data_IF_555891766948
#
_entry.id   IF_555891766948
#
_cell.length_a   1.000
_cell.length_b   1.000
_cell.length_c   1.000
_cell.angle_alpha   90.00
_cell.angle_beta   90.00
_cell.angle_gamma   90.00
#
_symmetry.space_group_name_H-M   'P 1'
#
loop_
_entity.id
_entity.type
_entity.pdbx_description
1 polymer ?
#
# COMPACT_ATOMS: atom_id res chain seq x y z
N UNK A 1 0.18 -4.35 -6.37
CA UNK A 1 0.34 -3.28 -6.10
C UNK A 1 -0.14 -2.13 -7.50
N UNK A 2 -1.00 -1.55 -7.55
CA UNK A 2 -1.11 -0.44 -9.39
C UNK A 2 -1.30 0.83 -8.78
N UNK A 3 -0.52 1.87 -9.93
CA UNK A 3 -0.82 3.06 -9.59
C UNK A 3 -2.00 3.35 -10.16
N UNK A 4 -2.70 4.67 -9.12
CA UNK A 4 -3.93 5.25 -9.61
C UNK A 4 -3.87 6.55 -9.38
N UNK A 5 -4.99 6.99 -10.25
CA UNK A 5 -4.83 8.43 -10.16
C UNK A 5 -6.36 9.48 -9.19
N UNK A 6 -6.38 9.89 -8.80
CA UNK A 6 -7.65 10.60 -7.80
C UNK A 6 -8.26 11.10 -9.00
N UNK A 7 -9.34 10.93 -8.86
CA UNK A 7 -10.20 11.62 -10.16
C UNK A 7 -10.67 13.33 -9.47
N UNK A 8 -10.31 13.50 -8.51
CA UNK A 8 -10.60 14.85 -7.89
C UNK A 8 -9.75 16.00 -7.97
N UNK A 9 -8.47 15.25 -7.84
CA UNK A 9 -7.34 16.26 -7.74
C UNK A 9 -6.35 15.52 -8.66
N UNK A 10 -6.57 14.67 -9.21
CA UNK A 10 -5.39 14.75 -10.38
C UNK A 10 -4.18 14.08 -10.00
N UNK A 11 -4.48 14.02 -8.57
CA UNK A 11 -2.96 13.48 -7.61
C UNK A 11 -2.73 11.62 -8.41
N UNK A 12 -1.55 11.80 -8.21
CA UNK A 12 -0.82 10.06 -8.56
C UNK A 12 -0.74 9.21 -7.34
N UNK A 13 -1.20 8.19 -6.93
CA UNK A 13 -1.08 7.54 -5.59
C UNK A 13 -0.44 5.87 -5.83
N UNK A 14 -0.15 4.96 -5.17
CA UNK A 14 -0.14 3.61 -5.42
C UNK A 14 -0.84 2.69 -4.17
N UNK A 15 -1.68 2.17 -4.84
CA UNK A 15 -2.54 1.50 -4.34
C UNK A 15 -2.91 0.19 -3.86
N UNK A 16 -2.75 -0.35 -2.75
CA UNK A 16 -2.24 -2.01 -2.47
C UNK A 16 -3.52 -2.20 -2.18
N UNK A 17 -4.00 -3.55 -3.30
CA UNK A 17 -5.37 -4.75 -3.22
C UNK A 17 -4.62 -5.71 -2.64
N UNK A 18 -5.38 -6.44 -1.13
CA UNK A 18 -5.90 -6.70 -0.20
C UNK A 18 -6.67 -7.92 -0.42
N UNK A 19 -6.64 -9.22 -0.39
CA UNK A 19 -7.85 -9.98 -0.40
C UNK A 19 -8.58 -10.71 0.60
N UNK A 20 -9.34 -10.77 1.41
CA UNK A 20 -8.98 -10.60 2.99
C UNK A 20 -9.80 -12.35 3.03
N UNK A 21 -10.09 -12.89 1.93
CA UNK A 21 -10.00 -14.72 1.94
C UNK A 21 -8.62 -15.00 1.90
N UNK A 22 -7.32 -14.18 1.39
CA UNK A 22 -6.66 -14.94 1.08
C UNK A 22 -5.76 -14.21 2.22
N UNK A 23 -5.56 -13.39 2.81
CA UNK A 23 -5.42 -13.28 4.20
C UNK A 23 -5.69 -13.76 5.51
N UNK A 24 -6.91 -14.18 5.31
CA UNK A 24 -7.25 -14.96 6.10
C UNK A 24 -6.64 -16.35 6.28
N UNK A 25 -6.59 -17.14 5.17
CA UNK A 25 -6.36 -18.79 4.48
C UNK A 25 -4.77 -18.76 4.85
N UNK A 26 -4.12 -17.40 4.85
CA UNK A 26 -2.37 -17.53 5.21
C UNK A 26 -2.29 -16.74 6.61
N UNK A 27 -3.52 -16.54 7.58
CA UNK A 27 -3.03 -16.42 9.00
C UNK A 27 -2.49 -14.81 8.93
N UNK A 28 -2.80 -13.84 8.15
CA UNK A 28 -1.77 -12.90 7.56
C UNK A 28 -2.45 -11.81 8.29
N UNK A 29 -4.05 -11.48 8.67
CA UNK A 29 -4.89 -10.49 8.88
C UNK A 29 -4.17 -9.93 10.17
N UNK A 30 -3.36 -10.51 10.88
CA UNK A 30 -2.68 -9.58 12.35
C UNK A 30 -1.47 -8.50 11.95
N UNK A 31 -1.12 -9.34 10.73
CA UNK A 31 0.34 -8.80 10.48
C UNK A 31 0.14 -7.31 9.29
N UNK A 32 -1.30 -7.62 8.33
CA UNK A 32 -1.70 -6.23 7.79
C UNK A 32 -2.26 -5.49 8.64
N UNK A 33 -2.40 -5.37 9.75
CA UNK A 33 -3.50 -4.73 10.88
C UNK A 33 -2.12 -4.03 11.53
N UNK A 34 -1.03 -4.91 11.52
CA UNK A 34 0.16 -4.23 12.01
C UNK A 34 0.83 -2.84 11.16
N UNK A 35 1.00 -3.48 9.66
CA UNK A 35 1.19 -2.83 8.90
C UNK A 35 0.94 -1.24 8.41
N UNK A 36 -0.70 -1.71 8.65
CA UNK A 36 -1.88 -0.24 8.73
C UNK A 36 -1.83 0.82 9.79
N UNK A 37 -1.40 -0.04 10.73
CA UNK A 37 -1.29 0.59 11.65
C UNK A 37 -0.48 1.71 12.07
N UNK A 38 1.37 0.94 11.94
CA UNK A 38 2.16 1.63 12.19
C UNK A 38 1.97 2.76 10.86
N UNK A 39 1.77 2.42 9.51
CA UNK A 39 1.78 3.66 8.44
C UNK A 39 0.78 4.32 8.44
N UNK A 40 -0.06 3.92 9.57
CA UNK A 40 -1.04 5.65 10.04
C UNK A 40 -0.03 6.43 11.29
N UNK A 41 0.38 5.72 11.52
CA UNK A 41 0.96 6.23 13.08
C UNK A 41 2.56 7.11 12.46
N UNK A 42 2.91 6.72 11.41
CA UNK A 42 4.40 6.94 11.56
C UNK A 42 4.03 8.46 10.37
N UNK A 43 4.74 9.80 10.87
CA UNK A 43 4.98 10.07 9.63
C UNK A 43 6.75 10.82 9.29
N UNK A 44 6.94 10.20 8.83
CA UNK A 44 8.66 10.00 8.25
C UNK A 44 9.11 9.98 7.15
N UNK A 45 10.05 11.06 6.22
CA UNK A 45 10.11 10.77 5.17
C UNK A 45 10.96 10.10 4.59
N UNK A 46 11.49 8.89 5.29
CA UNK A 46 11.73 7.76 5.01
C UNK A 46 10.51 6.65 4.94
N UNK A 47 9.61 6.61 5.55
CA UNK A 47 8.23 5.83 5.42
C UNK A 47 7.16 5.97 4.36
N UNK A 48 6.98 5.32 3.39
CA UNK A 48 5.97 5.54 2.16
C UNK A 48 4.68 6.27 3.50
N UNK A 49 4.25 6.69 2.87
CA UNK A 49 3.19 7.98 3.64
C UNK A 49 1.74 6.99 2.88
N UNK A 50 0.88 6.44 4.28
CA UNK A 50 -0.62 6.31 3.93
C UNK A 50 -1.49 7.58 3.82
N UNK A 51 -2.21 7.48 2.99
CA UNK A 51 -3.16 8.55 2.84
C UNK A 51 -4.62 8.19 3.39
N UNK A 52 -4.51 6.86 2.74
CA UNK A 52 -6.12 6.67 3.34
C UNK A 52 -6.01 5.07 3.14
N UNK A 53 -6.99 4.58 3.53
CA UNK A 53 -7.51 3.02 3.60
C UNK A 53 -9.07 2.70 3.82
N UNK A 54 -9.14 2.02 2.86
CA UNK A 54 -10.80 1.86 3.00
C UNK A 54 -11.09 0.17 2.19
N UNK A 55 -11.96 -0.58 2.88
CA UNK A 55 -12.11 -2.03 2.47
C UNK A 55 -13.55 -2.27 1.68
N UNK A 56 -13.80 -3.05 0.94
CA UNK A 56 -15.61 -3.68 0.48
C UNK A 56 -15.29 -4.95 0.60
N UNK A 57 -16.43 -6.14 0.65
CA UNK A 57 -16.53 -7.03 1.08
C UNK A 57 -16.00 -8.39 0.84
N UNK A 58 -14.66 -8.01 -0.34
CA UNK A 58 -13.52 -8.81 -0.57
C UNK A 58 -12.29 -8.65 -0.16
N UNK A 59 -12.32 -7.57 -0.15
CA UNK A 59 -10.66 -6.67 -0.35
C UNK A 59 -10.30 -5.63 0.43
N UNK A 60 -9.49 -5.42 1.33
CA UNK A 60 -8.24 -4.03 1.69
C UNK A 60 -8.14 -3.20 0.36
N UNK A 61 -8.08 -1.94 0.81
CA UNK A 61 -7.22 -0.85 -0.59
C UNK A 61 -6.76 -0.25 0.43
N UNK A 62 -5.41 -0.12 0.62
CA UNK A 62 -4.23 1.00 0.98
C UNK A 62 -4.00 1.95 0.07
N UNK A 63 -3.97 2.89 0.01
CA UNK A 63 -3.22 4.22 -0.92
C UNK A 63 -2.35 4.94 -0.07
N UNK A 64 -1.20 4.90 -0.91
CA UNK A 64 0.42 5.42 -0.23
C UNK A 64 0.51 5.72 -1.73
N UNK A 65 1.55 6.90 -0.89
CA UNK A 65 2.56 7.61 -1.82
C UNK A 65 2.73 6.81 -3.21
N UNK A 66 2.61 7.33 -4.15
CA UNK A 66 3.58 6.71 -5.12
C UNK A 66 4.98 7.54 -5.51
N UNK A 67 5.91 5.75 -5.33
CA UNK A 67 7.35 6.44 -5.83
C UNK A 67 7.88 6.03 -6.69
N UNK A 68 7.96 6.99 -7.92
CA UNK A 68 8.26 6.42 -9.52
C UNK A 68 9.68 5.67 -9.50
N UNK A 69 10.68 5.99 -8.89
CA UNK A 69 12.25 5.13 -8.48
C UNK A 69 12.11 4.06 -8.84
N UNK A 70 11.02 3.17 -8.54
CA UNK A 70 11.03 1.38 -8.24
C UNK A 70 11.47 1.12 -7.17
N UNK A 71 11.83 -0.17 -6.99
CA UNK A 71 12.79 -0.67 -5.47
C UNK A 71 14.54 -1.06 -6.00
N UNK A 72 15.10 -0.95 -4.87
CA UNK A 72 16.56 -1.30 -5.05
C UNK A 72 16.81 -2.83 -5.52
N UNK A 73 16.04 -3.72 -5.45
CA UNK A 73 16.07 -4.90 -5.50
C UNK A 73 16.32 -4.64 -7.36
N UNK A 74 15.14 -4.04 -8.10
CA UNK A 74 15.52 -4.17 -9.45
C UNK A 74 16.17 -3.22 -10.04
N UNK A 75 17.05 -2.36 -9.40
CA UNK A 75 18.28 -1.79 -9.32
C UNK A 75 19.34 -2.48 -9.81
N UNK A 76 19.66 -3.86 -8.62
CA UNK A 76 20.59 -4.54 -8.65
C UNK A 76 20.53 -5.48 -9.18
N UNK A 77 19.48 -6.19 -9.52
CA UNK A 77 19.28 -6.90 -10.66
C UNK A 77 19.21 -6.28 -12.70
N UNK A 78 19.44 -5.09 -12.26
CA UNK A 78 19.74 -4.42 -13.64
C UNK A 78 21.04 -4.46 -14.54
N UNK A 79 22.13 -5.92 -14.10
CA UNK A 79 23.42 -6.18 -14.38
C UNK A 79 23.10 -6.78 -15.65
#
# INVERSE_FOLDING_TARGET
VRVCREKTTGQVYAMKKLKKAEMLRRGQVEHVRAERNLLAEVDSNYIVKLYCSFQDDDHLYLVMEYLPGGDMMTLLMRK
#
